data_IF_939273691479
#
_entry.id   IF_939273691479
#
_cell.length_a   1.000
_cell.length_b   1.000
_cell.length_c   1.000
_cell.angle_alpha   90.00
_cell.angle_beta   90.00
_cell.angle_gamma   90.00
#
_symmetry.space_group_name_H-M   'P 1'
#
loop_
_entity.id
_entity.type
_entity.pdbx_description
1 polymer ?
#
# COMPACT_ATOMS: atom_id res chain seq x y z
N UNK A 1 0.41 25.14 14.76
CA UNK A 1 1.56 24.53 15.03
C UNK A 1 1.50 23.12 15.02
N UNK A 2 0.71 22.26 15.76
CA UNK A 2 1.21 20.60 15.96
C UNK A 2 0.33 20.22 15.00
N UNK A 3 -0.43 20.68 14.27
CA UNK A 3 -1.58 19.83 13.02
C UNK A 3 -0.40 19.67 12.00
N UNK A 4 0.03 20.78 11.18
CA UNK A 4 1.28 20.81 10.26
C UNK A 4 2.40 19.78 10.29
N UNK A 5 2.79 20.22 11.51
CA UNK A 5 3.93 19.40 11.52
C UNK A 5 3.38 17.69 11.25
N UNK A 6 2.30 17.56 12.40
CA UNK A 6 1.61 15.70 12.06
C UNK A 6 1.44 15.41 10.75
N UNK A 7 0.95 16.34 9.74
CA UNK A 7 0.75 15.94 8.33
C UNK A 7 1.70 15.82 7.86
N UNK A 8 3.01 17.10 7.85
CA UNK A 8 4.61 16.49 7.17
C UNK A 8 5.24 15.23 7.62
N UNK A 9 4.64 14.47 8.78
CA UNK A 9 5.81 13.85 9.96
C UNK A 9 4.84 12.44 8.63
N UNK A 10 3.67 12.22 9.01
CA UNK A 10 2.57 11.11 8.02
C UNK A 10 3.07 10.89 6.80
N UNK A 11 3.14 12.43 6.27
CA UNK A 11 3.56 12.15 4.72
C UNK A 11 4.63 11.49 4.44
N UNK A 12 5.83 11.96 5.21
CA UNK A 12 7.19 11.58 5.27
C UNK A 12 7.38 10.35 5.75
N UNK A 13 6.26 9.94 6.53
CA UNK A 13 6.45 8.08 6.68
C UNK A 13 5.78 7.30 5.51
N UNK A 14 4.39 7.76 5.07
CA UNK A 14 3.86 6.99 3.92
C UNK A 14 4.78 7.09 2.86
N UNK A 15 5.62 7.97 2.22
CA UNK A 15 6.72 8.26 1.33
C UNK A 15 8.00 6.73 1.68
N UNK A 16 8.25 6.79 2.36
CA UNK A 16 9.69 5.97 3.10
C UNK A 16 8.65 4.76 2.92
N UNK A 17 7.69 4.13 3.32
CA UNK A 17 7.41 3.04 3.36
C UNK A 17 6.44 2.76 2.04
N UNK A 18 6.13 3.74 0.87
CA UNK A 18 5.96 3.41 -0.22
C UNK A 18 7.47 3.25 -1.48
N UNK A 19 8.62 3.95 -1.26
CA UNK A 19 10.06 3.95 -1.41
C UNK A 19 10.64 2.49 -1.26
N UNK A 20 10.05 2.04 -0.11
CA UNK A 20 10.87 0.92 0.53
C UNK A 20 10.02 -0.52 -0.45
N UNK A 21 8.57 -0.41 -1.07
CA UNK A 21 7.53 -0.97 -1.75
C UNK A 21 8.05 -1.02 -3.40
N UNK A 22 8.48 0.24 -4.15
CA UNK A 22 8.72 0.55 -4.99
C UNK A 22 10.47 0.09 -5.37
N UNK A 23 11.24 0.26 -4.28
CA UNK A 23 12.20 -0.72 -4.38
C UNK A 23 12.36 -2.33 -4.49
N UNK A 24 11.34 -3.11 -3.61
CA UNK A 24 10.91 -4.00 -4.01
C UNK A 24 10.19 -4.47 -4.98
N UNK A 25 9.25 -3.78 -5.97
CA UNK A 25 8.58 -3.94 -7.09
C UNK A 25 9.74 -3.65 -8.19
N UNK A 26 11.18 -2.29 -8.32
CA UNK A 26 12.01 -2.70 -9.31
C UNK A 26 12.86 -4.26 -9.25
N UNK A 27 13.06 -4.65 -8.03
CA UNK A 27 13.67 -5.99 -7.97
C UNK A 27 13.29 -7.14 -8.44
N UNK A 28 11.42 -6.94 -8.67
CA UNK A 28 10.94 -8.81 -8.65
C UNK A 28 11.37 -8.93 -10.32
N UNK A 29 12.28 -9.97 -10.98
CA UNK A 29 12.24 -10.42 -12.42
C UNK A 29 10.53 -10.47 -12.63
N UNK A 30 10.84 -10.15 -13.97
CA UNK A 30 9.73 -9.95 -14.97
C UNK A 30 8.72 -11.45 -14.73
N UNK A 31 9.70 -12.57 -14.77
CA UNK A 31 9.08 -13.95 -14.94
C UNK A 31 8.25 -13.88 -13.47
N UNK A 32 8.39 -13.57 -12.47
CA UNK A 32 7.99 -13.80 -11.05
C UNK A 32 6.72 -12.97 -10.97
N UNK A 33 6.74 -11.89 -11.62
CA UNK A 33 5.66 -10.43 -11.48
C UNK A 33 4.12 -11.00 -11.55
N UNK A 34 3.74 -11.96 -12.26
CA UNK A 34 2.39 -12.78 -12.70
C UNK A 34 2.47 -14.33 -12.53
N UNK A 35 3.45 -14.66 -11.62
CA UNK A 35 3.05 -16.06 -11.49
C UNK A 35 2.33 -17.19 -10.41
N UNK A 36 2.60 -18.63 -10.84
CA UNK A 36 1.41 -18.95 -10.16
C UNK A 36 2.05 -19.45 -8.71
N UNK A 37 3.09 -19.61 -8.31
CA UNK A 37 3.50 -19.58 -7.34
C UNK A 37 3.29 -19.66 -5.99
N UNK A 38 2.72 -18.47 -5.64
CA UNK A 38 1.84 -17.98 -4.42
C UNK A 38 0.86 -18.20 -5.18
N UNK A 39 -0.78 -18.14 -4.11
CA UNK A 39 -2.32 -17.79 -4.33
C UNK A 39 -2.32 -16.49 -4.86
N UNK A 40 -1.59 -15.15 -4.44
CA UNK A 40 -1.21 -13.93 -4.42
C UNK A 40 -0.25 -13.85 -5.24
N UNK A 41 -0.49 -13.31 -6.86
CA UNK A 41 0.87 -13.16 -7.37
C UNK A 41 1.29 -11.68 -6.89
N UNK A 42 2.83 -11.54 -7.18
CA UNK A 42 3.64 -9.95 -6.54
C UNK A 42 2.85 -9.33 -7.21
N UNK A 43 2.45 -9.16 -8.51
CA UNK A 43 1.51 -7.67 -8.51
C UNK A 43 0.27 -7.70 -7.94
N UNK A 44 -0.38 -8.67 -7.47
CA UNK A 44 -1.65 -8.17 -7.10
C UNK A 44 -1.22 -7.99 -5.34
N UNK A 45 -0.55 -8.38 -4.80
CA UNK A 45 0.06 -7.81 -3.55
C UNK A 45 1.11 -6.87 -3.42
N UNK A 46 1.32 -6.20 -4.38
CA UNK A 46 1.77 -4.91 -4.56
C UNK A 46 0.60 -3.98 -4.90
N UNK A 47 -0.37 -4.49 -5.51
CA UNK A 47 -1.59 -3.63 -5.31
C UNK A 47 -2.33 -3.61 -4.43
N UNK A 48 -2.47 -4.52 -3.82
CA UNK A 48 -3.30 -4.69 -2.55
C UNK A 48 -2.59 -3.63 -1.54
N UNK A 49 -1.49 -3.23 -1.66
CA UNK A 49 -0.97 -2.06 -0.71
C UNK A 49 -1.66 -1.05 -1.32
N UNK A 50 -1.32 -0.93 -2.17
CA UNK A 50 -1.98 0.20 -3.07
C UNK A 50 -3.02 1.13 -3.42
N UNK A 51 -3.99 0.02 -2.66
CA UNK A 51 -5.31 -0.30 -3.14
C UNK A 51 -5.46 0.38 -1.01
N UNK A 52 -5.22 -0.04 -0.63
CA UNK A 52 -5.27 -0.08 1.30
C UNK A 52 -4.83 1.64 1.12
N UNK A 53 -4.11 2.00 0.85
CA UNK A 53 -3.57 3.33 0.84
C UNK A 53 -4.45 4.07 0.59
N UNK A 54 -4.75 3.90 -0.82
CA UNK A 54 -5.81 4.83 -1.19
C UNK A 54 -7.28 4.95 -0.51
N UNK A 55 -7.88 3.72 -0.52
CA UNK A 55 -8.81 3.51 0.59
C UNK A 55 -8.81 4.01 1.64
N UNK A 56 -7.97 4.36 2.84
CA UNK A 56 -7.47 4.78 3.74
C UNK A 56 -7.96 6.43 3.78
N UNK A 57 -6.75 6.46 2.87
CA UNK A 57 -7.29 7.99 2.78
C UNK A 57 -8.49 8.60 2.79
N UNK A 58 -9.41 7.75 2.29
CA UNK A 58 -10.71 8.71 2.07
C UNK A 58 -11.07 9.04 3.37
N UNK A 59 -12.46 9.32 3.03
CA UNK A 59 -13.47 9.63 4.28
C UNK A 59 -13.79 8.21 5.38
N UNK A 60 -14.75 7.96 4.20
CA UNK A 60 -15.17 6.58 5.07
C UNK A 60 -15.20 5.70 3.76
N UNK A 61 -15.44 4.52 3.76
CA UNK A 61 -15.78 3.18 2.68
C UNK A 61 -16.48 3.51 1.40
N UNK A 62 -17.92 4.41 1.79
CA UNK A 62 -18.68 4.84 1.02
C UNK A 62 -18.38 6.47 -0.06
N UNK A 63 -17.02 6.57 0.32
CA UNK A 63 -16.46 7.89 -0.12
C UNK A 63 -15.34 7.58 -1.11
N UNK A 64 -15.07 6.02 -1.32
CA UNK A 64 -13.71 5.48 -1.79
C UNK A 64 -14.14 5.84 -3.27
N UNK A 65 -13.14 6.23 -4.01
CA UNK A 65 -13.58 6.34 -5.32
C UNK A 65 -11.88 5.20 -5.93
N UNK A 66 -12.01 4.75 -7.00
CA UNK A 66 -11.34 3.70 -7.09
C UNK A 66 -10.35 4.05 -8.07
N UNK A 67 -8.76 3.73 -8.22
CA UNK A 67 -7.88 4.14 -9.25
C UNK A 67 -8.83 3.67 -10.17
N UNK A 68 -8.08 4.36 -11.81
CA UNK A 68 -8.51 4.86 -12.91
C UNK A 68 -8.65 3.62 -13.63
N UNK A 69 -7.41 2.38 -13.51
CA UNK A 69 -6.86 1.29 -14.15
C UNK A 69 -7.49 0.13 -12.96
N UNK A 70 -7.94 0.48 -12.03
CA UNK A 70 -8.63 -0.72 -11.08
C UNK A 70 -9.08 -2.06 -11.97
N UNK A 71 -8.63 -2.68 -11.21
CA UNK A 71 -9.31 -4.65 -11.57
C UNK A 71 -9.84 -4.46 -10.46
N UNK A 72 -10.94 -5.16 -11.26
CA UNK A 72 -11.89 -5.43 -9.69
C UNK A 72 -11.40 -7.01 -8.98
N UNK A 73 -11.87 -6.72 -8.08
CA UNK A 73 -11.52 -7.98 -6.92
C UNK A 73 -9.86 -8.26 -6.69
N UNK A 74 -8.82 -7.47 -7.28
CA UNK A 74 -7.51 -7.53 -7.10
C UNK A 74 -7.20 -7.00 -5.99
N UNK A 75 -7.84 -6.17 -5.46
CA UNK A 75 -7.86 -5.93 -3.85
C UNK A 75 -7.68 -6.70 -3.07
N UNK A 76 -9.13 -8.06 -3.12
CA UNK A 76 -8.59 -9.07 -2.10
C UNK A 76 -7.64 -9.89 -2.33
N UNK A 77 -7.06 -10.33 -1.17
CA UNK A 77 -5.92 -11.29 -1.22
C UNK A 77 -6.72 -13.05 -0.80
N UNK A 78 -7.87 -13.09 -0.56
CA UNK A 78 -8.49 -13.95 -0.72
C UNK A 78 -8.45 -14.92 1.32
N UNK A 79 -8.63 -15.73 1.44
CA UNK A 79 -8.45 -16.92 2.17
C UNK A 79 -9.11 -16.21 3.30
N UNK A 80 -8.91 -17.18 4.91
CA UNK A 80 -9.61 -16.88 6.07
C UNK A 80 -9.90 -15.57 6.71
N UNK A 81 -8.99 -14.63 6.11
CA UNK A 81 -8.96 -13.69 6.49
C UNK A 81 -9.53 -12.27 5.91
N UNK A 82 -9.76 -12.54 4.54
CA UNK A 82 -10.95 -12.09 3.86
C UNK A 82 -12.12 -11.46 4.96
N UNK A 83 -12.33 -10.03 5.08
CA UNK A 83 -13.52 -10.08 6.37
C UNK A 83 -14.69 -10.40 5.26
N UNK A 84 -14.51 -9.82 4.34
CA UNK A 84 -15.91 -9.65 3.70
C UNK A 84 -16.22 -11.08 3.55
N UNK A 85 -15.54 -11.97 2.27
CA UNK A 85 -16.03 -12.77 1.42
C UNK A 85 -14.87 -14.06 2.08
N UNK A 86 -14.14 -14.67 3.00
CA UNK A 86 -13.87 -15.47 3.39
C UNK A 86 -14.10 -17.06 2.30
N UNK A 87 -14.95 -17.23 1.80
CA UNK A 87 -14.81 -18.23 1.19
C UNK A 87 -15.01 -18.16 -0.34
N UNK A 88 -14.93 -16.99 -0.70
CA UNK A 88 -15.15 -16.71 -1.80
C UNK A 88 -13.42 -16.26 -2.94
N UNK A 89 -13.14 -17.37 -3.62
CA UNK A 89 -12.45 -17.20 -4.66
C UNK A 89 -12.51 -16.64 -5.64
N UNK A 90 -11.98 -15.03 -5.30
CA UNK A 90 -12.08 -14.07 -6.62
C UNK A 90 -11.42 -14.54 -7.58
N UNK A 91 -11.39 -14.91 -8.94
CA UNK A 91 -11.03 -14.50 -10.20
C UNK A 91 -10.44 -13.74 -10.71
N UNK A 92 -9.44 -13.05 -10.63
CA UNK A 92 -8.68 -11.85 -10.96
C UNK A 92 -8.76 -11.96 -12.53
N UNK A 93 -9.43 -11.29 -13.37
CA UNK A 93 -8.93 -11.05 -14.68
C UNK A 93 -7.65 -10.09 -14.87
N UNK A 94 -6.64 -10.52 -15.87
CA UNK A 94 -6.17 -9.66 -15.71
C UNK A 94 -4.53 -9.57 -14.99
N UNK A 95 -4.06 -8.56 -15.72
CA UNK A 95 -2.73 -8.18 -14.36
C UNK A 95 -2.41 -6.67 -14.24
N UNK A 96 -1.76 -6.05 -13.27
CA UNK A 96 -0.87 -4.89 -13.60
C UNK A 96 0.09 -4.81 -13.85
N UNK A 97 1.02 -3.60 -14.59
CA UNK A 97 2.20 -4.01 -15.05
C UNK A 97 3.37 -3.46 -14.12
N UNK A 98 4.45 -3.63 -13.85
CA UNK A 98 5.16 -2.74 -12.85
C UNK A 98 4.97 -1.08 -12.93
N UNK A 99 4.87 -0.60 -14.54
CA UNK A 99 4.94 0.61 -14.33
C UNK A 99 3.85 1.13 -13.83
N UNK A 100 2.52 0.26 -14.16
CA UNK A 100 1.07 0.97 -14.04
C UNK A 100 1.32 0.92 -12.25
N UNK A 101 2.06 0.10 -11.57
CA UNK A 101 1.76 0.23 -10.37
C UNK A 101 3.12 1.33 -9.85
N UNK A 102 4.17 1.36 -10.39
CA UNK A 102 4.95 2.56 -9.73
C UNK A 102 4.55 4.20 -10.26
N UNK A 103 3.97 4.01 -11.44
CA UNK A 103 2.80 5.28 -11.85
C UNK A 103 1.74 5.61 -10.89
N UNK A 104 1.13 4.52 -10.32
CA UNK A 104 0.24 5.02 -8.87
C UNK A 104 0.97 5.49 -7.50
N UNK A 105 1.89 4.46 -7.45
CA UNK A 105 2.72 4.93 -6.35
C UNK A 105 3.23 6.32 -6.20
N UNK A 106 3.93 7.11 -7.63
CA UNK A 106 4.08 8.52 -7.51
C UNK A 106 2.42 9.73 -7.60
N UNK A 107 1.54 9.12 -8.21
CA UNK A 107 0.47 9.26 -8.03
C UNK A 107 -0.20 10.00 -6.36
N UNK A 108 -0.08 8.81 -5.64
CA UNK A 108 -0.13 8.80 -4.11
C UNK A 108 0.71 9.66 -3.35
N UNK A 109 2.09 9.57 -3.86
CA UNK A 109 2.89 10.34 -2.85
C UNK A 109 2.42 11.96 -3.31
N UNK A 110 2.62 12.24 -4.67
CA UNK A 110 1.66 13.26 -4.49
C UNK A 110 0.72 13.90 -3.98
N UNK A 111 0.23 13.36 -4.00
CA UNK A 111 -1.72 13.55 -3.29
C UNK A 111 -1.39 13.78 -1.32
N UNK A 112 -0.60 12.53 -1.30
CA UNK A 112 -0.57 12.47 0.71
C UNK A 112 -0.31 13.98 1.08
N UNK A 113 0.31 15.16 0.82
CA UNK A 113 0.10 15.84 2.59
C UNK A 113 -1.30 16.72 2.03
N UNK A 114 -1.84 17.09 0.94
CA UNK A 114 -3.21 17.24 0.78
C UNK A 114 -4.54 16.48 1.30
N UNK A 115 -3.78 15.19 0.75
CA UNK A 115 -5.43 13.88 1.33
C UNK A 115 -5.46 13.97 2.82
N UNK A 116 -4.38 13.91 3.77
CA UNK A 116 -3.90 13.58 5.24
C UNK A 116 -4.73 14.78 5.41
N UNK A 117 -4.23 16.00 4.95
CA UNK A 117 -5.14 17.49 5.58
C UNK A 117 -6.19 17.53 5.53
N UNK A 118 -7.35 17.08 4.53
CA UNK A 118 -8.58 17.04 4.55
C UNK A 118 -9.45 16.87 5.53
N UNK A 119 -9.16 15.57 6.18
CA UNK A 119 -9.87 15.73 7.70
C UNK A 119 -8.96 15.71 8.87
N UNK A 120 -9.95 16.13 10.13
CA UNK A 120 -9.11 16.22 11.47
C UNK A 120 -8.42 14.45 11.78
N UNK A 121 -7.32 14.88 12.62
CA UNK A 121 -6.53 13.74 12.50
C UNK A 121 -6.84 13.56 14.17
N UNK A 122 -7.46 13.91 14.70
CA UNK A 122 -8.04 13.44 15.65
C UNK A 122 -9.57 13.43 15.62
N UNK A 123 -10.18 13.46 14.27
CA UNK A 123 -11.45 13.12 14.60
C UNK A 123 -11.49 11.47 14.36
N UNK A 124 -12.70 10.83 13.83
CA UNK A 124 -13.58 9.75 13.77
C UNK A 124 -12.34 8.77 12.58
N UNK A 125 -11.78 7.86 12.87
CA UNK A 125 -11.63 7.04 11.55
C UNK A 125 -12.69 7.10 9.95
N UNK A 126 -13.46 7.06 10.18
CA UNK A 126 -14.63 7.26 9.28
C UNK A 126 -15.03 5.52 9.16
N UNK A 127 -14.36 4.41 9.63
CA UNK A 127 -14.29 3.40 9.01
C UNK A 127 -15.05 2.59 10.67
N UNK A 128 -16.13 1.64 10.12
CA UNK A 128 -16.76 0.98 11.44
C UNK A 128 -16.10 0.39 12.54
N UNK A 129 -15.03 -0.85 11.31
CA UNK A 129 -14.69 -1.55 11.99
C UNK A 129 -13.22 -1.30 12.84
N UNK A 130 -12.79 -0.15 12.86
CA UNK A 130 -11.99 0.97 12.71
C UNK A 130 -11.88 1.88 14.32
N UNK A 131 -12.86 1.51 15.28
CA UNK A 131 -13.38 2.66 15.99
C UNK A 131 -12.36 3.41 16.62
N UNK A 132 -11.42 4.41 16.13
CA UNK A 132 -10.06 4.91 16.86
C UNK A 132 -10.27 6.32 16.12
N UNK A 133 -8.68 7.01 16.02
CA UNK A 133 -8.97 8.17 15.65
C UNK A 133 -8.27 8.11 14.28
N UNK A 134 -8.72 9.34 13.31
CA UNK A 134 -7.89 9.33 12.08
C UNK A 134 -6.79 9.48 11.96
N UNK A 135 -6.00 9.58 12.85
CA UNK A 135 -4.27 9.34 13.32
C UNK A 135 -4.29 8.29 13.56
N UNK A 136 -4.77 6.76 14.50
CA UNK A 136 -4.63 6.10 14.17
C UNK A 136 -4.60 5.02 13.32
N UNK A 137 -5.73 5.90 12.17
CA UNK A 137 -5.81 4.98 10.87
C UNK A 137 -4.43 5.24 10.16
N UNK A 138 -4.14 6.13 10.17
CA UNK A 138 -2.71 6.93 9.23
C UNK A 138 -1.57 5.93 9.74
N UNK A 139 -1.33 5.60 10.97
CA UNK A 139 -0.53 4.93 11.74
C UNK A 139 -0.57 3.38 10.60
N UNK A 140 -2.07 3.17 11.31
CA UNK A 140 -2.08 1.79 10.74
C UNK A 140 -2.16 1.31 9.26
N UNK A 141 -2.66 2.02 8.39
CA UNK A 141 -2.18 2.24 6.73
C UNK A 141 -0.65 2.23 6.60
N UNK A 142 0.10 2.56 7.69
CA UNK A 142 1.56 2.32 7.24
C UNK A 142 2.42 1.22 7.32
N UNK A 143 1.59 0.46 8.93
CA UNK A 143 2.11 -0.54 8.85
C UNK A 143 1.57 -1.68 8.19
N UNK A 144 0.31 -1.26 7.42
CA UNK A 144 0.08 -2.23 6.43
C UNK A 144 0.94 -2.30 5.41
N UNK A 145 1.43 -1.63 5.03
CA UNK A 145 2.40 -1.06 3.96
C UNK A 145 3.36 -2.18 4.06
N UNK A 146 3.80 -1.52 5.32
CA UNK A 146 5.37 -1.92 5.85
C UNK A 146 5.15 -3.73 5.98
N UNK A 147 3.61 -4.02 6.59
CA UNK A 147 3.71 -5.65 6.83
C UNK A 147 4.15 -6.36 5.35
N UNK A 148 3.06 -5.90 4.49
CA UNK A 148 2.92 -6.68 3.07
C UNK A 148 3.95 -6.09 1.89
N UNK A 149 4.76 -5.05 2.50
CA UNK A 149 6.32 -5.07 1.76
C UNK A 149 7.13 -5.73 1.98
N UNK A 150 7.09 -6.12 3.69
CA UNK A 150 8.20 -7.37 4.11
C UNK A 150 7.84 -8.85 3.26
N UNK A 151 6.49 -9.10 3.01
CA UNK A 151 5.83 -9.99 2.57
C UNK A 151 6.65 -10.58 0.91
N UNK A 152 6.82 -9.24 0.17
CA UNK A 152 7.53 -9.33 -1.16
C UNK A 152 8.70 -9.60 -0.84
N UNK A 153 9.56 -8.45 -0.08
CA UNK A 153 10.94 -8.70 0.04
C UNK A 153 11.36 -10.18 0.45
N UNK A 154 10.65 -11.27 1.53
CA UNK A 154 11.00 -12.05 1.91
C UNK A 154 10.94 -13.26 0.72
N UNK A 155 9.99 -13.54 -0.16
CA UNK A 155 9.76 -13.62 -1.37
C UNK A 155 10.88 -13.95 -2.43
N UNK A 156 11.45 -12.29 -2.18
CA UNK A 156 12.51 -12.38 -3.25
C UNK A 156 13.89 -12.64 -2.73
N UNK A 157 14.34 -12.78 -1.12
CA UNK A 157 14.99 -13.10 -0.33
C UNK A 157 15.11 -15.24 -0.86
N UNK A 158 13.95 -15.12 -0.34
CA UNK A 158 13.95 -16.93 -1.03
C UNK A 158 14.58 -17.37 -2.42
N UNK A 159 14.45 -16.68 -3.02
CA UNK A 159 14.81 -16.27 -4.67
C UNK A 159 16.25 -15.88 -4.77
N UNK A 160 17.12 -15.67 -3.50
CA UNK A 160 18.53 -15.44 -3.91
C UNK A 160 18.80 -13.67 -4.12
N UNK A 161 17.88 -13.04 -4.12
CA UNK A 161 17.18 -11.27 -4.25
C UNK A 161 17.38 -10.64 -3.00
N UNK A 162 18.80 -10.11 -3.22
CA UNK A 162 19.06 -9.30 -1.59
C UNK A 162 19.23 -7.74 -2.28
N UNK A 163 19.92 -6.45 -1.21
CA UNK A 163 20.03 -5.04 -1.31
C UNK A 163 18.71 -4.67 -1.27
N UNK A 164 17.72 -4.89 -0.30
CA UNK A 164 16.72 -3.88 -0.50
C UNK A 164 16.96 -2.79 0.81
N UNK A 165 16.91 -1.50 -0.07
CA UNK A 165 17.86 -0.06 1.28
C UNK A 165 16.24 0.24 1.96
N UNK A 166 16.97 -0.29 3.24
CA UNK A 166 15.66 1.18 3.96
C UNK A 166 15.63 2.26 3.92
N UNK A 167 14.34 2.98 4.00
CA UNK A 167 14.00 3.93 4.12
C UNK A 167 13.54 4.99 5.36
N UNK A 168 14.13 5.66 5.86
CA UNK A 168 14.16 6.36 7.22
C UNK A 168 13.21 7.44 7.01
N UNK A 169 13.04 8.25 6.00
CA UNK A 169 11.91 9.11 5.54
C UNK A 169 12.00 9.11 4.22
N UNK A 170 11.43 10.30 4.10
CA UNK A 170 10.62 10.54 2.22
C UNK A 170 11.56 10.41 1.24
N UNK A 171 12.77 10.72 1.85
CA UNK A 171 13.80 10.48 0.78
C UNK A 171 14.63 9.19 0.49
N UNK A 172 15.63 9.36 -0.76
CA UNK A 172 15.68 7.66 -0.96
C UNK A 172 17.02 7.68 -0.09
N UNK A 173 17.57 6.18 0.22
CA UNK A 173 18.34 6.50 1.08
C UNK A 173 20.00 6.19 0.54
N UNK A 174 21.00 7.50 1.12
CA UNK A 174 22.11 7.87 0.83
C UNK A 174 22.93 6.07 0.63
N UNK A 175 23.52 6.12 -0.22
CA UNK A 175 24.48 5.18 -0.30
C UNK A 175 25.87 5.38 0.81
N UNK A 176 26.03 5.01 1.55
CA UNK A 176 27.67 5.31 2.90
C UNK A 176 28.34 4.17 2.56
#
# INVERSE_FOLDING_TARGET
>A
MGNTMLIEILASQYKASLGMLRSAIDKIPDAQWNNDEYNNPNWQLAYHILWGVKFYLGANPASYMPWTNAIEGAESLGGIHDWENPDENVTVEGFHTKEELLSFISSLEDSLPNDIAKLPLNGDSGFEWYPYSRLELHINSIRHIQHHTAQLIERLKAKGITGFPWWADQYPPQEW
#
